data_IF_647048200330
#
_entry.id   IF_647048200330
#
_cell.length_a   1.000
_cell.length_b   1.000
_cell.length_c   1.000
_cell.angle_alpha   90.00
_cell.angle_beta   90.00
_cell.angle_gamma   90.00
#
_symmetry.space_group_name_H-M   'P 1'
#
loop_
_entity.id
_entity.type
_entity.pdbx_description
1 polymer ?
#
# COMPACT_ATOMS: atom_id res chain seq x y z
N UNK A 1 -28.53 -5.81 -4.31
CA UNK A 1 -27.31 -5.12 -3.76
C UNK A 1 -26.77 -3.87 -3.15
N UNK A 2 -26.21 -3.79 -1.81
CA UNK A 2 -26.14 -2.77 -0.60
C UNK A 2 -25.17 -1.74 -1.52
N UNK A 3 -24.98 -0.65 -2.54
CA UNK A 3 -23.89 0.01 -3.13
C UNK A 3 -23.11 0.39 -1.89
N UNK A 4 -23.42 0.78 -0.77
CA UNK A 4 -22.19 1.37 0.18
C UNK A 4 -21.52 0.29 0.28
N UNK A 5 -21.86 -0.97 0.77
CA UNK A 5 -20.99 -2.31 1.21
C UNK A 5 -20.43 -2.50 0.04
N UNK A 6 -21.42 -2.86 -1.29
CA UNK A 6 -20.09 -2.90 -2.46
C UNK A 6 -19.06 -1.78 -2.75
N UNK A 7 -19.06 -1.48 -2.42
CA UNK A 7 -18.40 0.36 -2.71
C UNK A 7 -17.22 -0.26 -2.09
N UNK A 8 -17.34 -0.39 -0.47
CA UNK A 8 -16.52 -0.50 0.30
C UNK A 8 -15.28 -2.26 0.37
N UNK A 9 -16.27 -2.85 -0.06
CA UNK A 9 -15.58 -4.65 -0.23
C UNK A 9 -14.70 -4.29 -1.65
N UNK A 10 -15.42 -3.77 -2.86
CA UNK A 10 -14.65 -3.22 -3.92
C UNK A 10 -13.22 -2.41 -3.45
N UNK A 11 -13.35 -1.21 -2.59
CA UNK A 11 -12.08 -0.51 -2.24
C UNK A 11 -11.40 -1.29 -1.14
N UNK A 12 -11.97 -2.78 -0.71
CA UNK A 12 -10.81 -3.26 0.42
C UNK A 12 -10.11 -3.77 -1.10
N UNK A 13 -10.62 -4.93 -1.85
CA UNK A 13 -9.72 -5.68 -2.74
C UNK A 13 -8.83 -4.90 -3.45
N UNK A 14 -9.15 -3.61 -4.02
CA UNK A 14 -7.72 -2.68 -4.53
C UNK A 14 -7.11 -2.22 -3.59
N UNK A 15 -7.21 -2.32 -2.53
CA UNK A 15 -6.74 -2.14 -1.35
C UNK A 15 -5.44 -2.93 -1.08
N UNK A 16 -5.45 -4.19 -0.93
CA UNK A 16 -5.26 -5.43 -0.93
C UNK A 16 -4.51 -5.98 -2.00
N UNK A 17 -4.60 -5.43 -3.16
CA UNK A 17 -3.77 -5.62 -4.60
C UNK A 17 -2.77 -4.96 -4.51
N UNK A 18 -2.91 -3.36 -4.09
CA UNK A 18 -2.00 -2.83 -4.20
C UNK A 18 -0.98 -2.52 -3.26
N UNK A 19 -1.50 -3.43 -1.70
CA UNK A 19 0.07 -3.59 -1.00
C UNK A 19 0.34 -4.58 -1.28
N UNK A 20 -0.06 -6.10 -1.72
CA UNK A 20 0.36 -7.61 -2.00
C UNK A 20 1.41 -6.95 -3.31
N UNK A 21 1.16 -6.12 -4.13
CA UNK A 21 2.26 -5.68 -5.57
C UNK A 21 3.50 -4.91 -4.61
N UNK A 22 2.64 -3.93 -3.81
CA UNK A 22 4.02 -2.71 -3.49
C UNK A 22 5.14 -4.10 -2.49
N UNK A 23 4.56 -5.09 -1.85
CA UNK A 23 5.00 -5.89 -0.86
C UNK A 23 6.00 -6.53 -2.08
N UNK A 24 5.76 -7.36 -2.60
CA UNK A 24 6.16 -7.99 -4.34
C UNK A 24 7.68 -6.82 -4.28
N UNK A 25 7.01 -5.47 -5.34
CA UNK A 25 8.10 -4.87 -5.55
C UNK A 25 9.12 -4.45 -4.74
N UNK A 26 9.13 -3.94 -3.28
CA UNK A 26 10.25 -3.36 -2.58
C UNK A 26 11.06 -4.46 -2.11
N UNK A 27 10.90 -5.72 -1.72
CA UNK A 27 11.76 -6.67 -1.80
C UNK A 27 12.96 -6.66 -2.96
N UNK A 28 12.21 -6.40 -4.44
CA UNK A 28 13.02 -6.27 -5.48
C UNK A 28 14.27 -5.06 -5.38
N UNK A 29 13.19 -3.79 -4.94
CA UNK A 29 13.68 -2.51 -4.53
C UNK A 29 14.98 -2.56 -3.59
N UNK A 30 14.77 -3.12 -2.78
CA UNK A 30 15.77 -3.74 -1.24
C UNK A 30 16.66 -4.36 -1.93
N UNK A 31 16.77 -5.09 -2.40
CA UNK A 31 18.02 -5.87 -3.57
C UNK A 31 18.75 -5.37 -4.18
N UNK A 32 18.04 -4.45 -5.07
CA UNK A 32 18.99 -3.31 -6.11
C UNK A 32 19.73 -2.24 -5.47
N UNK A 33 19.59 -1.73 -3.95
CA UNK A 33 19.75 -0.40 -3.77
C UNK A 33 21.01 -0.36 -3.11
N UNK A 34 21.53 0.63 -3.09
CA UNK A 34 23.11 1.22 -3.86
C UNK A 34 24.05 0.98 -2.55
N UNK A 35 23.09 1.36 -0.75
CA UNK A 35 23.90 0.77 0.05
C UNK A 35 22.78 0.19 1.18
N UNK A 36 23.67 -0.27 2.30
CA UNK A 36 23.23 -1.14 3.59
C UNK A 36 21.76 0.10 4.10
N UNK A 37 21.85 1.17 4.26
CA UNK A 37 21.39 2.07 4.59
C UNK A 37 19.87 2.17 3.81
N UNK A 38 19.99 2.65 2.66
CA UNK A 38 18.93 2.68 1.59
C UNK A 38 18.09 1.58 2.03
N UNK A 39 18.94 0.13 1.36
CA UNK A 39 18.03 -1.43 1.50
C UNK A 39 17.41 -1.42 2.92
N UNK A 40 17.95 -1.47 3.70
CA UNK A 40 17.14 -1.28 5.29
C UNK A 40 16.13 -0.52 5.60
N UNK A 41 16.03 0.92 5.30
CA UNK A 41 15.08 1.68 5.06
C UNK A 41 13.95 1.58 4.20
N UNK A 42 14.18 0.72 2.82
CA UNK A 42 13.31 0.13 1.99
C UNK A 42 12.85 -1.52 2.54
N UNK A 43 13.35 -1.84 2.98
CA UNK A 43 13.09 -3.01 4.19
C UNK A 43 11.72 -2.51 5.36
N UNK A 44 11.72 -1.75 6.05
CA UNK A 44 11.24 -0.80 7.31
C UNK A 44 9.58 -0.56 6.33
N UNK A 45 9.99 0.23 5.20
CA UNK A 45 8.58 0.43 4.35
C UNK A 45 7.79 -0.19 4.12
N UNK A 46 8.81 -1.68 3.65
CA UNK A 46 8.24 -3.08 3.19
C UNK A 46 7.46 -3.66 4.00
N UNK A 47 7.71 -3.63 5.25
CA UNK A 47 7.10 -3.87 6.82
C UNK A 47 6.16 -3.49 7.15
N UNK A 48 6.19 -2.24 6.68
CA UNK A 48 4.67 -1.30 6.51
C UNK A 48 3.76 -1.81 6.23
N UNK A 49 3.81 -2.04 4.76
CA UNK A 49 2.87 -2.59 3.93
C UNK A 49 2.49 -3.91 4.34
N UNK A 50 3.21 -4.82 4.44
CA UNK A 50 2.60 -6.29 5.29
C UNK A 50 1.44 -5.71 6.10
N UNK A 51 2.04 -4.81 7.01
CA UNK A 51 0.56 -4.77 8.11
C UNK A 51 -0.13 -4.36 7.30
N UNK A 52 0.04 -3.06 6.66
CA UNK A 52 -1.50 -2.61 5.99
C UNK A 52 -2.09 -4.23 5.13
N UNK A 53 -1.40 -4.92 4.30
CA UNK A 53 -2.05 -6.04 3.70
C UNK A 53 -2.52 -6.65 4.95
N UNK A 54 -2.37 -7.56 6.26
CA UNK A 54 -2.73 -8.07 6.80
C UNK A 54 -4.12 -7.39 7.41
N UNK A 55 -4.00 -6.46 7.78
CA UNK A 55 -5.32 -5.18 8.63
C UNK A 55 -6.47 -5.13 7.74
N UNK A 56 -6.14 -4.86 6.17
CA UNK A 56 -7.15 -5.03 5.02
C UNK A 56 -7.30 -6.12 4.86
N UNK A 57 -6.67 -7.49 4.64
CA UNK A 57 -7.22 -8.69 4.40
C UNK A 57 -8.41 -9.21 5.53
N UNK A 58 -7.67 -8.50 6.69
CA UNK A 58 -8.75 -9.36 8.10
C UNK A 58 -10.09 -8.37 8.24
N UNK A 59 -9.91 -7.58 7.83
CA UNK A 59 -11.24 -6.42 7.42
C UNK A 59 -12.13 -7.07 6.18
N UNK A 60 -11.71 -7.01 5.27
CA UNK A 60 -12.77 -8.25 3.82
C UNK A 60 -12.95 -9.16 4.56
N UNK A 61 -12.36 -10.13 5.63
CA UNK A 61 -12.60 -11.67 5.99
C UNK A 61 -13.49 -11.69 7.07
N UNK A 62 -13.57 -10.42 7.52
CA UNK A 62 -15.10 -10.07 8.24
C UNK A 62 -16.09 -9.30 7.65
N UNK A 63 -16.00 -8.74 6.73
CA UNK A 63 -17.30 -8.58 5.84
C UNK A 63 -17.80 -9.30 5.22
N UNK A 64 -16.56 -10.07 4.58
CA UNK A 64 -17.36 -10.94 3.40
C UNK A 64 -17.60 -12.62 3.78
N UNK A 65 -16.46 -12.86 4.69
CA UNK A 65 -16.97 -14.68 5.41
C UNK A 65 -15.92 -15.02 4.23
N UNK A 66 -14.82 -14.62 3.61
CA UNK A 66 -14.49 -15.23 2.54
C UNK A 66 -12.55 -14.43 3.14
N UNK A 67 -11.89 -15.13 2.29
CA UNK A 67 -10.37 -14.65 2.87
C UNK A 67 -10.35 -14.34 1.06
N UNK A 68 -9.42 -12.87 1.25
CA UNK A 68 -8.98 -12.72 0.25
C UNK A 68 -8.06 -13.22 -1.12
N UNK A 69 -8.29 -12.88 -2.09
CA UNK A 69 -7.07 -13.79 -3.59
C UNK A 69 -6.13 -12.45 -3.64
N UNK A 70 -5.25 -12.18 -3.21
CA UNK A 70 -4.70 -11.11 -3.85
C UNK A 70 -4.26 -11.38 -5.12
N UNK A 71 -4.08 -10.45 -5.61
CA UNK A 71 -3.19 -9.99 -7.19
C UNK A 71 -2.22 -8.92 -7.08
N UNK A 72 -1.07 -9.31 -8.12
CA UNK A 72 -0.31 -8.38 -8.93
C UNK A 72 -1.13 -7.30 -9.93
N UNK A 73 -1.35 -6.41 -9.78
CA UNK A 73 -2.21 -5.71 -10.08
C UNK A 73 -1.07 -4.25 -11.01
N UNK A 74 -0.16 -4.40 -10.62
CA UNK A 74 0.81 -3.35 -11.23
C UNK A 74 2.39 -4.15 -11.07
N UNK A 75 2.94 -4.28 -11.61
CA UNK A 75 4.29 -4.47 -12.47
C UNK A 75 5.08 -3.75 -11.77
N UNK A 76 6.16 -3.88 -10.92
CA UNK A 76 7.14 -3.34 -10.80
C UNK A 76 8.33 -3.08 -12.01
N UNK A 77 8.67 -2.31 -11.73
CA UNK A 77 10.20 -1.73 -13.19
C UNK A 77 11.28 -2.52 -12.52
N UNK A 78 11.89 -2.50 -13.62
CA UNK A 78 13.25 -3.88 -13.60
C UNK A 78 14.66 -2.50 -12.87
N UNK A 79 14.37 -1.30 -13.48
CA UNK A 79 15.08 -0.33 -13.46
C UNK A 79 15.16 0.16 -11.84
N UNK A 80 16.56 0.53 -11.22
CA UNK A 80 15.97 0.74 -10.22
C UNK A 80 15.47 2.39 -9.77
N UNK A 81 15.94 3.05 -10.65
CA UNK A 81 15.55 4.69 -10.53
C UNK A 81 13.98 5.14 -10.72
N UNK A 82 13.80 4.00 -12.15
CA UNK A 82 12.39 4.18 -12.64
C UNK A 82 11.65 3.50 -11.64
N UNK A 83 12.28 2.06 -11.18
CA UNK A 83 11.31 1.73 -9.89
C UNK A 83 10.98 2.91 -8.75
N UNK A 84 11.92 3.57 -7.94
CA UNK A 84 11.78 4.50 -7.33
C UNK A 84 10.68 5.59 -7.65
N UNK A 85 11.00 6.02 -9.16
CA UNK A 85 9.87 6.76 -9.34
C UNK A 85 8.87 6.12 -9.14
N UNK A 86 8.31 5.31 -9.69
CA UNK A 86 7.41 4.34 -9.76
C UNK A 86 6.24 4.08 -8.17
N UNK A 87 7.50 3.94 -7.58
CA UNK A 87 6.69 3.94 -5.70
C UNK A 87 6.44 5.28 -5.90
N UNK A 88 7.04 5.77 -5.52
CA UNK A 88 7.13 7.82 -5.03
C UNK A 88 5.60 7.92 -5.42
N UNK A 89 5.24 7.49 -7.24
CA UNK A 89 3.92 8.26 -7.39
C UNK A 89 2.98 7.16 -6.49
N UNK A 90 3.18 5.83 -6.76
CA UNK A 90 2.34 4.97 -6.64
C UNK A 90 1.73 5.46 -4.90
N UNK A 91 2.80 5.67 -4.32
CA UNK A 91 2.69 5.92 -2.82
C UNK A 91 1.57 7.36 -2.93
N UNK A 92 1.90 8.13 -3.38
CA UNK A 92 1.12 9.70 -3.72
C UNK A 92 -0.45 8.95 -4.05
N UNK A 93 -0.32 8.48 -5.20
CA UNK A 93 -2.08 8.10 -5.49
C UNK A 93 -2.78 7.44 -3.87
N UNK A 94 -1.80 6.63 -3.67
CA UNK A 94 -2.24 5.74 -2.65
C UNK A 94 -2.94 6.73 -1.21
N UNK A 95 -2.02 7.45 -1.24
CA UNK A 95 -2.83 8.48 0.18
C UNK A 95 -4.10 8.86 -0.16
N UNK A 96 -4.26 9.26 -1.42
CA UNK A 96 -6.00 10.10 -1.76
C UNK A 96 -6.79 9.20 -1.86
N UNK A 97 -5.95 7.99 -2.56
CA UNK A 97 -7.62 6.62 -2.57
C UNK A 97 -7.64 6.27 -0.74
N UNK A 98 -6.52 6.32 0.10
CA UNK A 98 -6.76 5.70 0.99
C UNK A 98 -7.76 7.07 2.05
N UNK A 99 -7.11 8.36 2.03
CA UNK A 99 -8.70 9.22 2.47
C UNK A 99 -9.94 9.21 2.10
N UNK A 100 -9.57 8.76 0.51
CA UNK A 100 -11.49 9.06 0.14
C UNK A 100 -12.10 7.69 0.92
N UNK A 101 -11.52 6.75 0.98
CA UNK A 101 -11.96 5.46 1.65
C UNK A 101 -12.72 5.83 3.09
N UNK A 102 -11.23 6.38 3.92
CA UNK A 102 -11.97 6.81 5.12
C UNK A 102 -13.10 8.10 5.11
N UNK A 103 -12.96 8.58 4.04
CA UNK A 103 -14.29 9.66 4.70
C UNK A 103 -15.35 8.91 4.06
N UNK A 104 -15.46 7.81 3.19
CA UNK A 104 -16.63 7.71 2.45
C UNK A 104 -17.33 6.42 3.49
N UNK A 105 -16.21 5.20 4.60
CA UNK A 105 -17.18 4.72 5.34
C UNK A 105 -17.22 5.06 6.66
N UNK A 106 -18.65 4.58 7.53
CA UNK A 106 -19.06 4.80 8.49
C UNK A 106 -18.46 4.02 9.53
N UNK A 107 -17.78 3.17 9.29
CA UNK A 107 -17.03 2.49 10.49
C UNK A 107 -15.95 3.05 10.90
N UNK A 108 -16.32 3.63 12.37
CA UNK A 108 -14.73 4.18 13.12
C UNK A 108 -13.67 3.42 13.20
N UNK A 109 -13.30 2.12 12.98
CA UNK A 109 -12.40 1.55 13.28
C UNK A 109 -11.90 1.60 11.61
N UNK A 110 -12.62 1.30 10.11
CA UNK A 110 -12.45 1.20 9.38
C UNK A 110 -11.62 2.25 8.77
N UNK A 111 -12.49 3.21 8.94
CA UNK A 111 -11.99 4.97 8.81
C UNK A 111 -10.31 5.02 9.30
N UNK A 112 -10.43 4.60 10.87
CA UNK A 112 -8.83 4.96 11.69
C UNK A 112 -7.70 4.11 10.53
N UNK A 113 -8.29 2.70 10.01
CA UNK A 113 -7.01 1.96 9.76
C UNK A 113 -6.93 3.01 8.22
N UNK A 114 -7.90 3.22 7.61
CA UNK A 114 -7.36 3.73 6.03
C UNK A 114 -6.55 5.40 6.22
N UNK A 115 -6.88 5.83 7.52
CA UNK A 115 -6.32 7.23 7.87
C UNK A 115 -4.91 7.02 8.49
N UNK A 116 -4.22 5.89 8.89
CA UNK A 116 -3.48 5.80 9.50
C UNK A 116 -2.76 5.09 8.53
N UNK A 117 -2.89 4.40 7.52
CA UNK A 117 -2.33 3.49 6.53
C UNK A 117 -2.12 4.80 5.71
N UNK A 118 -2.88 5.65 5.44
CA UNK A 118 -2.54 6.73 4.22
C UNK A 118 -0.87 7.78 4.84
N UNK A 119 -1.00 7.90 6.49
CA UNK A 119 -0.06 8.81 7.28
C UNK A 119 1.26 8.29 6.80
N UNK A 120 1.16 6.84 6.73
CA UNK A 120 2.13 5.77 6.57
C UNK A 120 2.91 5.85 4.68
N UNK A 121 2.25 5.91 4.08
CA UNK A 121 2.15 5.94 2.25
C UNK A 121 2.69 7.55 1.92
N UNK A 122 2.04 8.32 3.02
CA UNK A 122 2.63 9.72 2.96
C UNK A 122 4.22 9.92 3.19
N UNK A 123 4.29 9.14 4.25
CA UNK A 123 5.76 9.11 5.05
C UNK A 123 6.56 8.39 3.85
N UNK A 124 6.16 6.90 3.39
CA UNK A 124 7.01 6.43 2.23
C UNK A 124 7.39 7.06 1.33
N UNK A 125 6.14 7.72 0.58
CA UNK A 125 6.48 8.74 -0.29
C UNK A 125 7.90 9.83 -0.28
N UNK A 126 8.11 10.46 0.87
CA UNK A 126 9.18 10.73 1.30
C UNK A 126 10.26 10.34 1.16
N UNK A 127 10.49 9.11 1.77
CA UNK A 127 11.97 8.22 1.51
C UNK A 127 12.16 8.17 -0.15
N UNK A 128 11.33 7.98 -0.84
CA UNK A 128 11.54 7.84 -2.06
C UNK A 128 11.68 8.41 -2.77
N UNK A 129 11.31 9.72 -2.64
CA UNK A 129 11.86 11.18 -2.82
C UNK A 129 13.23 11.57 -2.54
N UNK A 130 13.63 10.97 -1.30
CA UNK A 130 15.06 11.22 -1.32
C UNK A 130 15.77 10.32 -1.88
N UNK A 131 15.41 9.09 -1.49
CA UNK A 131 16.27 8.03 -2.55
C UNK A 131 16.52 8.18 -3.94
N UNK A 132 15.86 9.35 -4.64
CA UNK A 132 16.01 9.72 -6.07
C UNK A 132 16.76 11.00 -6.01
N UNK A 133 17.20 11.38 -4.83
CA UNK A 133 17.90 12.55 -4.63
C UNK A 133 19.84 12.38 -4.30
N UNK A 134 19.62 11.13 -3.93
CA UNK A 134 21.11 10.56 -3.39
C UNK A 134 21.57 9.89 -4.25
#
# INVERSE_FOLDING_TARGET
MVPGTSSLTQDLVRAINGEYSAIACYAKLAEKAPNQEIRKQILEIRQDEVRHYHIFSQIFSEITGTKPNPQITEECPTAYRVALKFAFQDEQHTVDFYLDVAEKTQDPFIKEQFKRAAADEQNHAVWFLWFLRV
#
